data_IF_477569987901
#
_entry.id   IF_477569987901
#
_cell.length_a   1.000
_cell.length_b   1.000
_cell.length_c   1.000
_cell.angle_alpha   90.00
_cell.angle_beta   90.00
_cell.angle_gamma   90.00
#
_symmetry.space_group_name_H-M   'P 1'
#
loop_
_entity.id
_entity.type
_entity.pdbx_description
1 polymer ?
#
# COMPACT_ATOMS: atom_id res chain seq x y z
N UNK A 1 15.78 -11.11 8.00
CA UNK A 1 14.21 -10.80 7.78
C UNK A 1 13.71 -9.65 7.50
N UNK A 2 13.90 -8.72 8.40
CA UNK A 2 12.58 -7.46 7.58
C UNK A 2 13.52 -6.70 6.54
N UNK A 3 14.70 -6.85 7.00
CA UNK A 3 15.47 -6.43 5.03
C UNK A 3 15.65 -7.50 3.93
N UNK A 4 15.29 -8.30 4.28
CA UNK A 4 14.81 -9.46 2.96
C UNK A 4 13.61 -9.49 2.48
N UNK A 5 12.49 -9.06 3.29
CA UNK A 5 11.25 -8.64 3.20
C UNK A 5 11.42 -7.37 2.49
N UNK A 6 11.85 -6.48 2.57
CA UNK A 6 11.85 -5.25 2.06
C UNK A 6 12.46 -5.10 0.58
N UNK A 7 13.78 -6.15 0.74
CA UNK A 7 14.25 -6.47 -0.77
C UNK A 7 13.37 -7.04 -1.52
N UNK A 8 12.38 -8.18 -1.56
CA UNK A 8 11.58 -9.06 -2.14
C UNK A 8 10.68 -7.34 -2.50
N UNK A 9 10.08 -6.75 -1.77
CA UNK A 9 9.06 -5.94 -2.13
C UNK A 9 9.98 -4.57 -3.32
N UNK A 10 10.96 -4.80 -3.45
CA UNK A 10 11.62 -3.92 -4.06
C UNK A 10 12.53 -4.80 -5.57
N UNK A 11 13.85 -4.13 -5.12
CA UNK A 11 14.99 -5.14 -5.59
C UNK A 11 14.83 -6.24 -6.25
N UNK A 12 14.33 -6.83 -5.37
CA UNK A 12 14.00 -8.60 -5.51
C UNK A 12 12.82 -8.64 -6.78
N UNK A 13 11.60 -8.07 -6.38
CA UNK A 13 10.80 -7.69 -7.04
C UNK A 13 11.03 -7.07 -8.83
N UNK A 14 11.92 -6.03 -8.54
CA UNK A 14 12.62 -5.47 -9.96
C UNK A 14 13.17 -7.07 -11.15
N UNK A 15 14.13 -7.39 -10.31
CA UNK A 15 14.69 -8.45 -10.81
C UNK A 15 13.84 -9.75 -11.17
N UNK A 16 13.01 -9.92 -10.15
CA UNK A 16 11.91 -11.10 -11.15
C UNK A 16 10.76 -10.77 -12.55
N UNK A 17 10.70 -9.34 -12.55
CA UNK A 17 10.75 -8.70 -13.51
C UNK A 17 11.46 -8.50 -14.90
N UNK A 18 12.57 -8.56 -14.59
CA UNK A 18 13.52 -7.93 -15.61
C UNK A 18 13.86 -6.55 -15.33
N UNK A 19 13.26 -5.57 -14.64
CA UNK A 19 13.22 -4.42 -14.08
C UNK A 19 13.99 -3.78 -13.40
N UNK A 20 15.73 -4.88 -13.08
CA UNK A 20 16.35 -4.23 -12.33
C UNK A 20 16.81 -3.18 -12.80
N UNK A 21 17.59 -3.06 -13.78
CA UNK A 21 18.13 -1.91 -14.75
C UNK A 21 17.77 -0.19 -14.11
N UNK A 22 15.82 -0.40 -14.06
CA UNK A 22 14.95 0.34 -14.79
C UNK A 22 14.64 1.53 -13.18
N UNK A 23 14.33 0.10 -11.83
CA UNK A 23 13.49 0.68 -10.54
C UNK A 23 14.37 -0.54 -9.56
N UNK A 24 13.44 -0.15 -8.07
CA UNK A 24 13.84 -1.35 -7.51
C UNK A 24 14.78 -0.69 -6.49
N UNK A 25 15.81 0.23 -6.82
CA UNK A 25 16.84 0.80 -6.02
C UNK A 25 16.65 2.11 -6.28
N UNK A 26 17.01 3.05 -5.09
CA UNK A 26 17.67 4.25 -5.52
C UNK A 26 19.37 4.37 -5.81
N UNK A 27 19.41 4.61 -7.31
CA UNK A 27 20.34 4.70 -7.28
C UNK A 27 20.67 5.68 -9.34
N UNK A 28 21.45 6.46 -9.37
CA UNK A 28 21.57 7.18 -10.05
C UNK A 28 21.37 6.75 -11.39
N UNK A 29 20.72 7.26 -12.60
CA UNK A 29 20.00 6.04 -13.69
C UNK A 29 19.02 5.47 -13.81
N UNK A 30 18.65 5.25 -12.31
CA UNK A 30 16.95 4.63 -12.35
C UNK A 30 16.09 5.38 -12.44
N UNK A 31 14.91 5.19 -12.45
CA UNK A 31 13.55 6.08 -12.26
C UNK A 31 13.63 5.92 -10.85
N UNK A 32 12.91 7.51 -10.68
CA UNK A 32 12.48 7.89 -9.68
C UNK A 32 11.02 7.40 -8.69
N UNK A 33 11.00 6.28 -8.81
CA UNK A 33 10.26 5.50 -8.14
C UNK A 33 10.28 5.48 -6.89
N UNK A 34 9.69 6.09 -5.91
CA UNK A 34 10.02 6.08 -4.42
C UNK A 34 8.56 6.53 -3.89
N UNK A 35 8.77 6.12 -2.43
CA UNK A 35 7.97 5.63 -1.72
C UNK A 35 8.37 6.72 -0.02
N UNK A 36 7.52 7.63 0.29
CA UNK A 36 7.81 8.06 1.75
C UNK A 36 7.24 8.17 2.52
N UNK A 37 7.65 7.73 4.26
CA UNK A 37 7.00 7.75 4.86
C UNK A 37 7.08 8.50 5.94
N UNK A 38 5.76 9.32 6.48
CA UNK A 38 5.28 10.13 7.79
C UNK A 38 6.01 9.32 8.82
N UNK A 39 6.86 9.12 9.64
CA UNK A 39 7.24 8.57 10.97
C UNK A 39 7.24 9.28 12.10
N UNK A 40 6.26 10.46 12.22
CA UNK A 40 5.66 10.89 13.39
C UNK A 40 4.49 10.02 14.25
N UNK A 41 3.93 8.95 13.56
CA UNK A 41 2.50 8.53 14.15
C UNK A 41 3.05 8.17 15.49
N UNK A 42 2.00 7.70 16.12
CA UNK A 42 1.67 6.61 17.23
C UNK A 42 2.09 5.78 16.84
N UNK A 43 1.55 5.17 15.91
CA UNK A 43 1.97 3.69 15.57
C UNK A 43 3.46 3.10 15.00
N UNK A 44 3.83 3.54 14.46
CA UNK A 44 5.52 4.09 14.14
C UNK A 44 6.23 4.66 15.33
N UNK A 45 5.82 5.22 16.38
CA UNK A 45 6.75 6.04 17.21
C UNK A 45 7.47 4.70 18.36
N UNK A 46 8.61 5.02 18.46
CA UNK A 46 9.47 6.29 18.19
C UNK A 46 10.40 5.48 16.81
N UNK A 47 10.09 5.93 15.65
CA UNK A 47 11.06 5.40 14.39
C UNK A 47 12.51 6.05 14.23
N UNK A 48 12.70 7.25 14.54
CA UNK A 48 14.17 7.97 14.28
C UNK A 48 14.94 7.62 15.44
N UNK A 49 15.00 7.41 16.38
CA UNK A 49 16.34 6.97 17.38
C UNK A 49 16.73 5.98 17.51
N UNK A 50 17.70 5.32 16.96
CA UNK A 50 18.12 3.86 16.97
C UNK A 50 17.50 3.04 16.52
N UNK A 51 16.53 3.55 15.70
CA UNK A 51 15.57 2.38 14.81
C UNK A 51 15.78 1.44 13.70
N UNK A 52 15.66 0.58 13.15
CA UNK A 52 15.91 -0.07 12.19
C UNK A 52 14.68 0.20 11.53
N UNK A 53 14.61 1.17 10.06
CA UNK A 53 13.83 1.42 9.52
C UNK A 53 13.36 0.57 8.35
N UNK A 54 14.09 -0.54 8.01
CA UNK A 54 13.64 -1.56 7.66
C UNK A 54 12.29 -2.37 8.47
N UNK A 55 12.35 -2.37 9.49
CA UNK A 55 11.72 -3.27 10.77
C UNK A 55 10.63 -2.24 10.57
N UNK A 56 11.04 -1.19 10.80
CA UNK A 56 9.77 -0.12 10.84
C UNK A 56 8.62 0.04 10.31
N UNK A 57 9.03 -0.14 8.41
CA UNK A 57 8.25 -0.30 7.31
C UNK A 57 7.53 -1.70 7.13
N UNK A 58 8.36 -2.37 7.66
CA UNK A 58 7.70 -3.87 7.64
C UNK A 58 6.66 -4.30 8.39
N UNK A 59 6.97 -3.86 9.74
CA UNK A 59 5.97 -4.40 10.89
C UNK A 59 5.25 -3.44 11.65
N UNK A 60 5.13 -2.13 10.93
CA UNK A 60 4.52 -0.98 11.92
C UNK A 60 3.86 -0.28 10.73
N UNK A 61 4.42 0.26 9.54
CA UNK A 61 4.06 0.77 8.97
C UNK A 61 2.21 0.85 8.48
N UNK A 62 1.56 1.47 7.80
CA UNK A 62 0.55 1.55 7.49
C UNK A 62 -0.06 1.99 5.97
N UNK A 63 -0.75 1.96 5.37
CA UNK A 63 -1.13 2.92 4.50
C UNK A 63 -1.08 4.23 4.49
N UNK A 64 -1.70 4.38 5.66
CA UNK A 64 -2.05 5.71 6.25
C UNK A 64 -0.44 6.70 6.24
N UNK A 65 0.53 6.07 6.64
CA UNK A 65 1.42 6.40 6.97
C UNK A 65 2.63 7.02 5.84
N UNK A 66 2.35 6.61 4.36
CA UNK A 66 2.49 7.00 3.37
C UNK A 66 2.62 8.10 2.80
N UNK A 67 3.37 9.06 2.76
CA UNK A 67 2.78 10.36 2.91
C UNK A 67 3.19 10.74 1.27
N UNK A 68 4.42 10.40 0.61
CA UNK A 68 4.42 10.69 -0.54
C UNK A 68 4.59 9.51 -1.52
N UNK A 69 4.39 9.50 -2.73
CA UNK A 69 4.65 8.76 -3.48
C UNK A 69 4.69 9.83 -5.05
N UNK A 70 6.23 9.24 -6.16
CA UNK A 70 6.41 9.74 -7.13
C UNK A 70 6.52 8.10 -8.01
N UNK A 71 6.44 8.16 -9.31
CA UNK A 71 6.44 7.02 -10.43
C UNK A 71 6.82 7.98 -11.67
N UNK A 72 7.96 7.37 -11.86
CA UNK A 72 9.37 8.10 -12.73
C UNK A 72 9.36 9.52 -12.79
N UNK A 73 9.46 10.09 -11.04
CA UNK A 73 9.70 11.25 -10.89
C UNK A 73 8.78 12.27 -11.25
N UNK A 74 7.07 11.79 -11.14
CA UNK A 74 5.84 11.93 -10.80
C UNK A 74 5.37 11.76 -9.70
N UNK A 75 4.84 12.98 -9.28
CA UNK A 75 3.66 12.99 -8.60
C UNK A 75 2.54 12.19 -8.24
N UNK A 76 2.48 11.19 -7.80
CA UNK A 76 1.53 10.49 -7.99
C UNK A 76 0.18 10.50 -6.08
N UNK A 77 1.20 10.67 -5.17
CA UNK A 77 0.77 11.21 -3.95
C UNK A 77 1.73 12.43 -3.49
N UNK A 78 1.49 13.48 -2.67
CA UNK A 78 2.01 14.61 -2.15
C UNK A 78 1.01 14.93 -0.60
N UNK A 79 2.00 15.04 0.50
CA UNK A 79 1.34 15.66 1.63
C UNK A 79 0.53 14.71 1.94
N UNK A 80 0.51 13.70 1.72
CA UNK A 80 -1.11 12.75 2.48
C UNK A 80 -1.68 12.84 1.27
N UNK A 81 -1.97 13.43 0.30
CA UNK A 81 -3.02 13.22 -0.67
C UNK A 81 -2.82 13.02 -1.69
N UNK A 82 -3.67 12.02 -2.91
CA UNK A 82 -3.52 12.04 -4.09
C UNK A 82 -3.28 12.98 -4.98
N UNK A 83 -2.63 13.14 -5.94
CA UNK A 83 -2.28 14.43 -7.27
C UNK A 83 -3.53 14.47 -7.82
N UNK A 84 -4.49 13.92 -8.68
CA UNK A 84 -5.32 13.49 -9.24
C UNK A 84 -6.29 14.03 -8.21
N UNK A 85 -7.21 15.12 -9.24
CA UNK A 85 -8.95 15.39 -8.53
C UNK A 85 -10.08 14.52 -7.96
N UNK A 86 -10.36 15.25 -6.84
CA UNK A 86 -11.43 14.62 -6.55
C UNK A 86 -13.02 14.30 -7.46
N UNK A 87 -12.93 14.59 -8.46
CA UNK A 87 -13.97 14.26 -9.84
C UNK A 87 -13.19 13.18 -10.56
N UNK A 88 -11.82 12.49 -10.90
CA UNK A 88 -11.37 12.23 -10.97
C UNK A 88 -11.76 10.63 -9.90
N UNK A 89 -11.74 10.91 -8.86
CA UNK A 89 -11.09 9.82 -8.00
C UNK A 89 -12.77 9.51 -7.66
N UNK A 90 -14.03 9.61 -7.92
CA UNK A 90 -15.36 9.71 -7.84
C UNK A 90 -15.55 8.81 -8.89
N UNK A 91 -15.30 9.23 -10.44
CA UNK A 91 -15.27 8.32 -11.61
C UNK A 91 -15.00 7.34 -11.50
N UNK A 92 -13.30 6.88 -10.83
CA UNK A 92 -12.76 5.69 -10.71
C UNK A 92 -13.75 4.72 -9.84
N UNK A 93 -14.33 5.02 -8.58
CA UNK A 93 -15.29 4.92 -7.98
C UNK A 93 -16.33 4.11 -8.41
N UNK A 94 -17.13 5.14 -9.10
CA UNK A 94 -17.83 4.73 -10.01
C UNK A 94 -17.69 3.73 -11.20
N UNK A 95 -17.04 3.66 -12.08
CA UNK A 95 -16.44 2.86 -12.88
C UNK A 95 -16.01 1.38 -12.11
N UNK A 96 -15.29 1.13 -11.04
CA UNK A 96 -14.79 0.07 -10.00
C UNK A 96 -16.07 -0.42 -9.86
N UNK A 97 -16.99 0.00 -8.90
CA UNK A 97 -18.38 -0.50 -8.48
C UNK A 97 -19.05 -0.94 -9.74
N UNK A 98 -18.82 -0.52 -11.13
CA UNK A 98 -19.99 -0.52 -12.07
C UNK A 98 -19.18 -2.24 -13.04
N UNK A 99 -17.90 -2.34 -12.80
CA UNK A 99 -17.22 -3.47 -12.93
C UNK A 99 -17.51 -4.52 -12.11
N UNK A 100 -17.35 -4.35 -11.04
CA UNK A 100 -18.01 -5.19 -9.49
C UNK A 100 -19.12 -5.73 -9.91
N UNK A 101 -20.10 -4.90 -10.54
CA UNK A 101 -21.23 -5.66 -10.08
C UNK A 101 -21.57 -6.42 -11.21
N UNK A 102 -21.29 -6.37 -12.89
CA UNK A 102 -21.14 -7.02 -13.93
C UNK A 102 -20.58 -8.27 -13.36
N UNK A 103 -19.06 -8.32 -12.96
CA UNK A 103 -18.66 -9.49 -12.82
C UNK A 103 -19.45 -10.25 -11.70
N UNK A 104 -20.08 -9.70 -11.03
CA UNK A 104 -21.32 -10.56 -9.51
C UNK A 104 -22.20 -10.88 -10.43
N UNK A 105 -22.91 -10.32 -11.49
CA UNK A 105 -23.83 -10.58 -12.32
C UNK A 105 -23.64 -11.69 -13.67
N UNK A 106 -22.42 -12.11 -13.50
CA UNK A 106 -22.05 -13.04 -14.88
C UNK A 106 -21.60 -13.53 -14.33
N UNK A 107 -20.69 -13.70 -13.17
CA UNK A 107 -20.72 -14.76 -12.08
C UNK A 107 -21.43 -15.34 -11.20
N UNK A 108 -22.73 -15.29 -11.94
CA UNK A 108 -23.77 -15.85 -10.57
C UNK A 108 -23.64 -15.43 -8.96
N UNK A 109 -22.73 -14.91 -8.71
CA UNK A 109 -22.17 -14.63 -7.11
C UNK A 109 -23.65 -13.85 -6.31
N UNK A 110 -24.14 -15.12 -5.22
CA UNK A 110 -24.82 -14.39 -4.27
C UNK A 110 -24.36 -14.05 -3.26
N UNK A 111 -24.54 -12.81 -2.87
CA UNK A 111 -24.74 -12.12 -1.50
C UNK A 111 -25.42 -13.01 -0.80
N UNK A 112 -25.26 -13.58 0.25
CA UNK A 112 -26.27 -14.28 1.50
C UNK A 112 -25.55 -13.55 2.61
N UNK A 113 -26.85 -12.96 3.28
CA UNK A 113 -26.49 -12.34 4.77
C UNK A 113 -25.79 -13.47 5.43
N UNK A 114 -24.71 -13.46 6.05
CA UNK A 114 -24.47 -13.76 7.30
C UNK A 114 -25.32 -14.17 8.48
N UNK A 115 -25.94 -14.94 8.83
CA UNK A 115 -26.60 -14.72 10.52
C UNK A 115 -25.25 -14.88 11.36
N UNK A 116 -25.12 -13.87 12.52
CA UNK A 116 -24.48 -14.47 13.37
C UNK A 116 -24.26 -15.25 14.04
N UNK A 117 -23.50 -15.95 14.27
CA UNK A 117 -23.60 -17.21 15.22
C UNK A 117 -23.25 -16.44 16.84
N UNK A 118 -23.85 -17.30 17.89
CA UNK A 118 -24.03 -16.78 19.02
C UNK A 118 -22.55 -16.52 19.27
N UNK A 119 -22.12 -14.97 20.00
CA UNK A 119 -20.85 -14.82 20.44
C UNK A 119 -21.00 -15.37 21.64
N UNK A 120 -19.62 -16.08 21.70
CA UNK A 120 -18.95 -16.09 23.57
C UNK A 120 -19.24 -14.69 24.59
N UNK A 121 -19.98 -15.10 25.93
CA UNK A 121 -20.34 -13.85 26.94
C UNK A 121 -18.99 -13.62 27.41
N UNK A 122 -17.80 -14.56 26.83
CA UNK A 122 -16.60 -14.01 27.25
C UNK A 122 -15.28 -14.69 26.39
N UNK A 123 -14.66 -13.62 26.00
CA UNK A 123 -13.27 -13.99 25.62
C UNK A 123 -12.09 -14.08 26.40
N UNK A 124 -12.02 -15.72 26.58
CA UNK A 124 -10.62 -15.98 27.14
C UNK A 124 -9.28 -15.66 26.44
N UNK A 125 -9.16 -14.59 27.06
CA UNK A 125 -7.67 -14.35 26.21
C UNK A 125 -6.63 -14.68 27.28
#
# INVERSE_FOLDING_TARGET
LTRDALYWATMGGAKAFGLDGKTGSITPGKQADLVMFDCRGMNIFPALAGGNAAHIVVMYAETSDIENVMVAGRWAKRGGALCFDAARLARLHEELMASRMRIFEQGSYKSVPVQRGPQPEHFFV
#
